data_IF_564877302189
#
_entry.id   IF_564877302189
#
_cell.length_a   1.000
_cell.length_b   1.000
_cell.length_c   1.000
_cell.angle_alpha   90.00
_cell.angle_beta   90.00
_cell.angle_gamma   90.00
#
_symmetry.space_group_name_H-M   'P 1'
#
loop_
_entity.id
_entity.type
_entity.pdbx_description
1 polymer ?
#
# COMPACT_ATOMS: atom_id res chain seq x y z
N UNK A 1 -8.38 -37.08 -7.90
CA UNK A 1 -8.73 -36.01 -6.36
C UNK A 1 -7.74 -35.10 -6.23
N UNK A 2 -8.53 -33.89 -7.04
CA UNK A 2 -7.80 -33.38 -7.51
C UNK A 2 -7.92 -31.66 -6.36
N UNK A 3 -7.03 -31.71 -5.63
CA UNK A 3 -7.03 -30.47 -4.43
C UNK A 3 -8.12 -29.22 -4.69
N UNK A 4 -9.51 -29.57 -4.37
CA UNK A 4 -10.41 -28.22 -4.12
C UNK A 4 -9.80 -27.32 -3.47
N UNK A 5 -10.73 -25.70 -3.85
CA UNK A 5 -10.25 -24.87 -2.99
C UNK A 5 -10.96 -24.77 -1.70
N UNK A 6 -9.94 -24.77 -0.60
CA UNK A 6 -10.75 -25.19 0.84
C UNK A 6 -10.96 -23.84 1.42
N UNK A 7 -10.13 -22.99 1.19
CA UNK A 7 -10.25 -21.72 2.24
C UNK A 7 -10.68 -20.25 0.95
N UNK A 8 -11.29 -19.40 1.30
CA UNK A 8 -11.08 -17.76 0.52
C UNK A 8 -9.99 -17.27 1.49
N UNK A 9 -10.29 -15.75 0.81
CA UNK A 9 -9.40 -14.79 2.08
C UNK A 9 -10.67 -14.25 2.47
N UNK A 10 -10.52 -13.81 3.96
CA UNK A 10 -11.41 -13.31 4.74
C UNK A 10 -12.52 -12.49 4.64
N UNK A 11 -13.66 -12.42 4.29
CA UNK A 11 -14.28 -10.98 4.05
C UNK A 11 -14.11 -10.05 5.01
N UNK A 12 -14.15 -8.77 4.62
CA UNK A 12 -14.21 -7.62 6.06
C UNK A 12 -14.62 -7.28 6.92
N UNK A 13 -16.09 -7.67 6.72
CA UNK A 13 -17.03 -8.42 8.15
C UNK A 13 -16.66 -9.01 8.99
N UNK A 14 -15.83 -10.24 8.14
CA UNK A 14 -15.26 -11.24 9.09
C UNK A 14 -13.68 -10.66 9.77
N UNK A 15 -12.99 -10.05 9.08
CA UNK A 15 -11.59 -9.70 9.58
C UNK A 15 -12.11 -8.09 10.98
N UNK A 16 -13.12 -7.64 10.56
CA UNK A 16 -13.90 -6.66 11.50
C UNK A 16 -14.19 -6.94 12.94
N UNK A 17 -14.42 -8.31 12.87
CA UNK A 17 -14.86 -8.59 14.14
C UNK A 17 -13.92 -9.33 15.24
N UNK A 18 -12.79 -9.69 14.27
CA UNK A 18 -11.27 -10.09 15.10
C UNK A 18 -10.71 -10.12 16.15
N UNK A 19 -10.40 -10.25 17.39
CA UNK A 19 -9.28 -9.91 18.33
C UNK A 19 -8.31 -9.35 17.89
N UNK A 20 -7.72 -8.40 17.70
CA UNK A 20 -6.34 -7.74 17.30
C UNK A 20 -5.21 -8.89 17.81
N UNK A 21 -5.44 -9.16 18.67
CA UNK A 21 -4.12 -10.23 19.67
C UNK A 21 -4.05 -11.70 19.16
N UNK A 22 -5.37 -11.96 18.78
CA UNK A 22 -5.42 -13.25 17.55
C UNK A 22 -4.24 -13.73 16.49
N UNK A 23 -4.07 -12.10 15.82
CA UNK A 23 -3.01 -11.67 14.83
C UNK A 23 -1.77 -12.44 15.02
N UNK A 24 -0.76 -13.44 14.42
CA UNK A 24 0.47 -13.30 14.65
C UNK A 24 1.10 -12.12 13.98
N UNK A 25 1.36 -11.08 14.40
CA UNK A 25 1.89 -9.82 14.08
C UNK A 25 1.86 -8.76 14.89
N UNK A 26 2.82 -7.69 15.00
CA UNK A 26 2.67 -6.84 16.23
C UNK A 26 1.33 -5.91 16.20
N UNK A 27 1.38 -5.71 17.74
CA UNK A 27 0.03 -5.48 17.99
C UNK A 27 -0.73 -3.71 17.34
N UNK A 28 0.30 -2.84 16.79
CA UNK A 28 -0.37 -1.94 16.57
C UNK A 28 -0.51 -2.42 14.59
N UNK A 29 -0.24 -3.10 14.11
CA UNK A 29 -0.34 -3.88 12.78
C UNK A 29 -1.57 -4.67 13.13
N UNK A 30 -2.03 -5.27 13.57
CA UNK A 30 -2.68 -6.42 13.87
C UNK A 30 -4.37 -5.61 14.28
N UNK A 31 -4.35 -4.26 14.62
CA UNK A 31 -4.97 -3.22 15.10
C UNK A 31 -5.42 -1.99 13.95
N UNK A 32 -4.71 -2.07 13.46
CA UNK A 32 -4.18 -1.20 12.04
C UNK A 32 -5.50 -2.35 10.79
N UNK A 33 -5.29 -3.77 11.01
CA UNK A 33 -5.88 -4.66 9.72
C UNK A 33 -7.13 -4.81 10.02
N UNK A 34 -7.58 -4.78 11.51
CA UNK A 34 -8.92 -4.97 11.66
C UNK A 34 -9.69 -3.55 11.74
N UNK A 35 -8.58 -2.48 12.08
CA UNK A 35 -9.52 -0.90 11.71
C UNK A 35 -10.04 -0.68 10.27
N UNK A 36 -8.76 -1.12 9.39
CA UNK A 36 -9.02 -0.95 7.84
C UNK A 36 -10.31 -1.82 7.47
N UNK A 37 -10.42 -3.00 7.93
CA UNK A 37 -11.73 -4.11 7.93
C UNK A 37 -13.00 -3.39 7.95
N UNK A 38 -13.23 -3.18 9.41
CA UNK A 38 -14.20 -2.10 9.69
C UNK A 38 -14.36 -0.99 8.70
N UNK A 39 -13.19 -0.46 8.37
CA UNK A 39 -13.55 0.94 7.89
C UNK A 39 -14.14 0.71 6.59
N UNK A 40 -13.69 -0.54 6.01
CA UNK A 40 -13.93 -1.03 4.57
C UNK A 40 -15.41 -1.31 4.43
N UNK A 41 -15.73 -2.29 5.51
CA UNK A 41 -17.26 -3.08 5.65
C UNK A 41 -18.14 -1.69 5.74
N UNK A 42 -17.82 -0.64 6.93
CA UNK A 42 -18.73 0.34 6.89
C UNK A 42 -19.08 1.57 5.58
N UNK A 43 -18.24 1.12 4.76
CA UNK A 43 -18.13 1.99 3.34
C UNK A 43 -17.34 3.82 3.86
N UNK A 44 -16.65 3.96 5.00
CA UNK A 44 -15.61 5.00 5.23
C UNK A 44 -14.52 5.20 4.96
N UNK A 45 -14.10 3.88 3.94
CA UNK A 45 -12.78 4.04 3.08
C UNK A 45 -13.05 3.21 2.04
N UNK A 46 -12.98 3.75 1.04
CA UNK A 46 -13.63 3.23 -0.97
C UNK A 46 -12.53 2.97 -1.41
N UNK A 47 -11.94 1.59 -2.05
CA UNK A 47 -11.06 1.08 -2.36
C UNK A 47 -11.17 0.89 -3.55
N UNK A 48 -12.68 0.60 -4.03
CA UNK A 48 -13.51 0.02 -5.37
C UNK A 48 -12.90 0.29 -6.64
N UNK A 49 -12.91 -0.36 -7.74
CA UNK A 49 -12.53 -0.10 -8.84
C UNK A 49 -12.78 1.05 -9.21
N UNK A 50 -12.59 1.83 -9.37
CA UNK A 50 -12.58 3.67 -9.98
C UNK A 50 -12.94 4.71 -8.96
N UNK A 51 -12.56 4.34 -7.31
CA UNK A 51 -12.55 5.47 -6.52
C UNK A 51 -11.08 6.68 -6.95
N UNK A 52 -11.91 7.44 -6.54
CA UNK A 52 -10.75 8.38 -6.41
C UNK A 52 -9.36 8.23 -5.58
N UNK A 53 -7.99 8.06 -6.27
CA UNK A 53 -7.00 7.74 -5.46
C UNK A 53 -6.72 8.65 -4.56
N UNK A 54 -7.07 10.05 -4.68
CA UNK A 54 -6.77 11.00 -3.66
C UNK A 54 -7.48 11.09 -2.10
N UNK A 55 -9.05 10.75 -2.68
CA UNK A 55 -9.99 10.60 -1.05
C UNK A 55 -9.54 9.05 -0.55
N UNK A 56 -9.26 8.09 -1.27
CA UNK A 56 -8.66 6.35 -1.20
C UNK A 56 -7.45 7.11 -0.17
N UNK A 57 -6.47 7.80 -0.18
CA UNK A 57 -5.23 8.03 0.03
C UNK A 57 -5.67 8.71 1.29
N UNK A 58 -6.20 9.79 1.20
CA UNK A 58 -6.65 10.50 2.59
C UNK A 58 -7.61 9.75 3.49
N UNK A 59 -8.50 8.55 3.17
CA UNK A 59 -9.16 7.87 3.72
C UNK A 59 -8.23 6.93 4.56
N UNK A 60 -7.23 5.92 3.64
CA UNK A 60 -6.25 5.30 4.16
C UNK A 60 -5.52 5.98 5.58
N UNK A 61 -4.87 6.97 5.26
CA UNK A 61 -4.01 7.85 6.32
C UNK A 61 -4.81 7.66 7.46
N UNK A 62 -6.05 8.15 7.73
CA UNK A 62 -6.75 8.42 8.79
C UNK A 62 -6.52 7.26 9.71
N UNK A 63 -6.63 5.98 9.15
CA UNK A 63 -6.95 4.95 9.92
C UNK A 63 -4.68 4.62 10.80
N UNK A 64 -5.08 4.70 12.49
CA UNK A 64 -4.33 4.72 13.00
C UNK A 64 -3.01 3.70 12.75
N UNK A 65 -1.86 3.54 12.39
CA UNK A 65 -0.65 2.30 11.51
C UNK A 65 -0.73 2.58 10.43
N UNK A 66 -1.55 3.16 9.05
CA UNK A 66 -1.73 3.33 7.78
C UNK A 66 -0.60 4.39 7.86
N UNK A 67 0.51 4.38 7.71
CA UNK A 67 1.56 5.88 6.95
C UNK A 67 1.71 5.51 5.41
N UNK A 68 2.16 6.59 5.26
CA UNK A 68 2.16 7.08 3.95
C UNK A 68 2.70 6.18 2.55
N UNK A 69 3.78 5.29 3.54
CA UNK A 69 4.06 4.36 2.37
C UNK A 69 2.61 3.22 2.10
N UNK A 70 2.46 2.48 3.19
CA UNK A 70 1.19 1.49 2.85
C UNK A 70 -0.02 2.35 2.03
N UNK A 71 -0.28 3.65 2.25
CA UNK A 71 -0.95 4.19 1.13
C UNK A 71 -0.35 3.98 -0.26
N UNK A 72 0.54 4.40 -0.15
CA UNK A 72 1.36 4.71 -1.67
C UNK A 72 1.20 2.62 -1.82
N UNK A 73 1.84 2.12 -1.17
CA UNK A 73 1.32 0.85 -1.73
C UNK A 73 0.07 0.23 -2.11
N UNK A 74 -1.11 0.65 -1.32
CA UNK A 74 -2.26 0.21 -1.59
C UNK A 74 -2.74 0.91 -3.39
N UNK A 75 -2.41 2.18 -3.31
CA UNK A 75 -2.53 2.55 -4.54
C UNK A 75 -2.11 1.96 -5.64
N UNK A 76 -0.80 1.79 -5.43
CA UNK A 76 -0.04 0.66 -6.62
C UNK A 76 -0.46 -0.41 -6.97
N UNK A 77 -0.98 -0.88 -5.69
CA UNK A 77 -1.33 -2.59 -5.75
C UNK A 77 -2.64 -2.95 -5.87
N UNK A 78 -3.81 -2.47 -5.32
CA UNK A 78 -4.70 -2.04 -4.92
C UNK A 78 -5.44 -1.62 -6.07
N UNK A 79 -5.15 -0.20 -6.02
CA UNK A 79 -6.26 0.28 -6.98
C UNK A 79 -5.25 0.61 -8.38
N UNK A 80 -4.23 0.20 -8.51
CA UNK A 80 -3.63 0.28 -9.85
C UNK A 80 -3.25 1.58 -10.43
N UNK A 81 -2.76 2.04 -9.55
CA UNK A 81 -3.16 3.75 -10.14
C UNK A 81 -1.50 3.84 -10.71
N UNK A 82 -1.38 4.66 -11.64
CA UNK A 82 -0.18 4.58 -12.71
C UNK A 82 0.81 5.32 -11.97
N UNK A 83 0.60 6.37 -11.06
CA UNK A 83 1.06 7.40 -10.81
C UNK A 83 1.66 7.36 -9.24
N UNK A 84 1.06 6.09 -8.69
CA UNK A 84 1.45 6.05 -6.98
C UNK A 84 3.15 6.10 -6.58
N UNK A 85 3.67 6.33 -5.94
CA UNK A 85 4.74 6.52 -5.58
C UNK A 85 5.65 6.30 -4.10
N UNK A 86 5.95 5.16 -3.35
CA UNK A 86 6.28 5.37 -2.16
C UNK A 86 7.87 5.35 -2.22
N UNK A 87 8.13 6.88 -1.79
CA UNK A 87 9.17 7.38 -1.83
C UNK A 87 10.23 6.71 -0.74
N UNK A 88 9.50 6.23 0.13
CA UNK A 88 10.64 5.88 1.57
C UNK A 88 10.68 4.02 1.33
N UNK A 89 10.35 3.39 0.23
CA UNK A 89 10.48 2.09 0.09
C UNK A 89 12.14 1.76 -0.02
N UNK A 90 11.99 0.73 0.59
CA UNK A 90 13.88 0.49 1.27
C UNK A 90 14.07 -0.32 -0.64
N UNK A 91 13.46 -0.72 -1.16
CA UNK A 91 14.27 -1.18 -2.32
C UNK A 91 14.03 -0.11 -3.58
N UNK A 92 13.39 0.78 -3.81
CA UNK A 92 13.03 2.36 -4.27
C UNK A 92 14.40 2.97 -4.18
N UNK A 93 14.31 3.11 -2.30
CA UNK A 93 15.92 4.02 -2.15
C UNK A 93 17.15 3.35 -2.22
N UNK A 94 17.43 2.26 -1.87
CA UNK A 94 18.81 1.52 -2.30
C UNK A 94 18.40 1.42 -3.88
N UNK A 95 17.45 0.71 -5.00
CA UNK A 95 17.89 0.76 -6.10
C UNK A 95 18.44 2.41 -6.39
N UNK A 96 17.86 3.41 -6.12
CA UNK A 96 17.72 4.89 -6.25
C UNK A 96 19.14 5.23 -6.10
N UNK A 97 19.92 4.34 -4.41
CA UNK A 97 21.11 4.83 -4.81
C UNK A 97 22.52 4.58 -5.64
N UNK A 98 21.91 3.15 -6.12
CA UNK A 98 22.90 2.77 -6.92
C UNK A 98 22.76 3.44 -8.15
N UNK A 99 21.71 3.96 -8.76
CA UNK A 99 21.55 4.86 -9.96
C UNK A 99 22.10 6.12 -10.04
N UNK A 100 22.61 6.33 -8.63
CA UNK A 100 23.16 7.84 -8.74
C UNK A 100 22.02 8.65 -8.48
N UNK A 101 20.76 8.24 -8.32
CA UNK A 101 19.57 9.26 -7.58
C UNK A 101 19.37 9.71 -6.37
N UNK A 102 18.91 10.51 -6.28
CA UNK A 102 18.05 11.03 -4.73
C UNK A 102 18.13 9.89 -3.94
N UNK A 103 18.64 9.85 -2.56
CA UNK A 103 17.56 8.65 -1.86
C UNK A 103 17.07 9.03 -0.59
N UNK A 104 17.46 10.39 0.00
CA UNK A 104 15.96 11.01 0.56
C UNK A 104 14.50 11.12 0.18
N UNK A 105 13.91 10.43 0.90
CA UNK A 105 12.32 10.53 0.24
C UNK A 105 11.67 11.97 -0.23
N UNK A 106 12.08 12.70 -0.21
CA UNK A 106 11.65 14.53 -0.11
C UNK A 106 12.13 14.55 -1.51
N UNK A 107 14.04 14.62 -1.65
CA UNK A 107 14.63 15.04 -2.88
C UNK A 107 14.01 13.65 -4.04
N UNK A 108 13.92 12.62 -3.47
CA UNK A 108 13.34 11.22 -4.59
C UNK A 108 12.05 11.70 -5.18
N UNK A 109 11.54 12.10 -4.45
CA UNK A 109 9.45 12.89 -4.49
C UNK A 109 9.83 13.91 -5.73
N UNK A 110 10.78 14.90 -5.53
CA UNK A 110 10.78 15.74 -6.27
C UNK A 110 11.59 15.41 -7.55
N UNK A 111 12.26 14.51 -7.60
CA UNK A 111 13.14 13.81 -8.79
C UNK A 111 11.89 13.28 -9.93
N UNK A 112 10.96 12.29 -9.05
CA UNK A 112 9.87 11.31 -9.61
C UNK A 112 8.67 12.40 -10.33
N UNK A 113 8.84 13.47 -9.84
CA UNK A 113 7.81 14.50 -10.56
C UNK A 113 8.78 14.54 -12.51
N UNK A 114 9.36 14.34 -12.76
CA UNK A 114 9.66 13.63 -13.81
C UNK A 114 9.20 12.92 -14.77
N UNK A 115 8.91 11.90 -14.11
CA UNK A 115 8.16 10.43 -14.30
C UNK A 115 6.34 10.55 -14.08
N UNK A 116 5.96 11.23 -13.97
CA UNK A 116 4.50 11.58 -14.50
C UNK A 116 4.15 11.58 -15.44
N UNK A 117 2.98 10.87 -15.67
CA UNK A 117 1.69 10.61 -14.48
C UNK A 117 2.18 8.70 -14.39
N UNK A 118 3.62 8.52 -15.00
CA UNK A 118 3.51 6.95 -14.85
C UNK A 118 4.74 6.66 -13.46
N UNK A 119 4.77 7.05 -12.40
CA UNK A 119 5.23 7.21 -11.25
C UNK A 119 5.50 5.23 -10.72
N UNK A 120 4.12 4.87 -10.80
CA UNK A 120 4.65 3.56 -10.20
C UNK A 120 5.59 2.61 -11.12
N UNK A 121 5.17 2.47 -12.89
CA UNK A 121 6.19 2.04 -14.30
C UNK A 121 8.19 2.34 -13.42
N UNK A 122 7.98 3.57 -12.75
CA UNK A 122 9.49 3.57 -12.45
C UNK A 122 10.25 2.84 -11.31
N UNK A 123 8.85 2.63 -10.81
CA UNK A 123 8.77 2.14 -9.24
C UNK A 123 9.41 0.51 -9.72
N UNK A 124 8.55 -0.23 -10.37
CA UNK A 124 8.55 -1.06 -11.16
C UNK A 124 9.47 -1.61 -11.73
N UNK A 125 10.71 -0.87 -12.47
CA UNK A 125 12.00 -0.76 -12.96
C UNK A 125 12.72 -0.77 -11.74
N UNK A 126 12.99 -0.15 -10.52
CA UNK A 126 13.89 0.37 -9.17
C UNK A 126 13.55 -0.98 -8.68
N UNK A 127 12.29 -1.97 -8.67
CA UNK A 127 12.43 -3.21 -8.11
C UNK A 127 13.05 -4.27 -8.74
N UNK A 128 12.81 -4.04 -10.17
CA UNK A 128 13.42 -5.41 -11.13
C UNK A 128 14.86 -5.28 -10.63
N UNK A 129 15.59 -3.93 -11.11
CA UNK A 129 17.13 -4.07 -10.76
C UNK A 129 17.36 -4.34 -9.76
N UNK A 130 16.85 -4.89 -8.36
CA UNK A 130 17.42 -5.58 -7.22
C UNK A 130 18.56 -6.61 -7.61
N UNK A 131 19.17 -6.70 -6.86
CA UNK A 131 20.87 -7.61 -7.07
C UNK A 131 19.86 -9.01 -6.69
#
# INVERSE_FOLDING_TARGET
DHGSLTHLFPTCEVLAELDPATLAMPRSRARAVVELARALAEGAVDLDPGSDPARSRHQLASIAGIGPWTCEMVALRGLGDPDAFPATDLGVTRTAARLGLPTKAAALTAHAETWRPWRSYAVAYLWSHRP
#
